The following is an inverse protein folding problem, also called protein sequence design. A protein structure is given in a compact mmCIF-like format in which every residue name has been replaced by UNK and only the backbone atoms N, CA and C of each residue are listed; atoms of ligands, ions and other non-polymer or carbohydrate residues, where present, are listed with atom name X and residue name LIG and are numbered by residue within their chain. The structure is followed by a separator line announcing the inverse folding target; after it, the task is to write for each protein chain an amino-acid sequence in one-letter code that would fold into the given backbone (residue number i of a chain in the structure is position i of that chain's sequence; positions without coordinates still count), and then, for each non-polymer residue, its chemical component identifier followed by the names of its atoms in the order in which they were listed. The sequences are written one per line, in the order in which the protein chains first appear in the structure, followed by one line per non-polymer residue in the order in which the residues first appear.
data_IF_941551609179
#
_entry.id   IF_941551609179
#
_cell.length_a   1.000
_cell.length_b   1.000
_cell.length_c   1.000
_cell.angle_alpha   90.00
_cell.angle_beta   90.00
_cell.angle_gamma   90.00
#
_symmetry.space_group_name_H-M   'P 1'
#
loop_
_entity.id
_entity.type
_entity.pdbx_description
1 polymer ?
#
# COMPACT_ATOMS: atom_id res chain seq x y z
N UNK A 1 0.62 -19.67 -2.77
CA UNK A 1 -0.32 -18.79 -3.45
C UNK A 1 -2.02 -19.04 -3.50
N UNK A 2 -3.27 -18.61 -2.45
CA UNK A 2 -4.25 -19.11 -2.81
C UNK A 2 -4.94 -18.14 -4.04
N UNK A 3 -5.58 -19.09 -4.70
CA UNK A 3 -5.98 -18.30 -6.12
C UNK A 3 -7.32 -17.11 -6.08
N UNK A 4 -7.62 -17.18 -4.91
CA UNK A 4 -8.74 -16.38 -4.58
C UNK A 4 -8.49 -14.95 -4.19
N UNK A 5 -7.52 -14.60 -3.92
CA UNK A 5 -6.34 -13.62 -3.48
C UNK A 5 -5.13 -12.70 -4.36
N UNK A 6 -6.01 -13.37 -5.73
CA UNK A 6 -5.02 -12.84 -7.03
C UNK A 6 -5.66 -12.55 -7.98
N UNK A 7 -4.72 -11.58 -8.98
CA UNK A 7 -5.18 -10.72 -9.83
C UNK A 7 -4.42 -11.43 -10.96
N UNK A 8 -4.97 -11.61 -12.18
CA UNK A 8 -4.78 -12.57 -12.97
C UNK A 8 -3.33 -12.26 -13.96
N UNK A 9 -3.34 -10.71 -13.76
CA UNK A 9 -1.73 -10.21 -14.40
C UNK A 9 -0.69 -10.34 -13.42
N UNK A 10 -0.77 -10.18 -12.03
CA UNK A 10 0.72 -10.33 -11.29
C UNK A 10 0.49 -11.98 -11.10
N UNK A 11 -1.01 -12.56 -11.13
CA UNK A 11 -0.21 -14.22 -11.06
C UNK A 11 0.34 -14.65 -11.92
N UNK A 12 0.13 -13.91 -13.77
CA UNK A 12 0.88 -14.63 -14.64
C UNK A 12 2.42 -14.28 -14.70
N UNK A 13 2.84 -13.04 -13.64
CA UNK A 13 4.29 -13.18 -13.73
C UNK A 13 4.90 -14.18 -12.89
N UNK A 14 4.44 -14.63 -12.11
CA UNK A 14 4.82 -15.29 -10.94
C UNK A 14 4.34 -17.15 -10.95
N UNK A 15 4.02 -17.58 -12.21
CA UNK A 15 3.77 -18.91 -11.97
C UNK A 15 5.21 -19.64 -13.01
N UNK A 16 5.33 -20.77 -12.52
CA UNK A 16 6.23 -21.87 -13.24
C UNK A 16 6.53 -21.27 -14.86
N UNK A 17 6.01 -21.56 -15.44
CA UNK A 17 6.05 -20.66 -17.21
C UNK A 17 6.86 -19.39 -17.12
N UNK A 18 6.34 -18.55 -16.52
CA UNK A 18 6.92 -17.07 -16.74
C UNK A 18 8.58 -17.21 -16.12
N UNK A 19 8.81 -17.79 -14.71
CA UNK A 19 9.65 -17.92 -14.30
C UNK A 19 10.59 -18.56 -15.23
N UNK A 20 10.62 -19.84 -16.17
CA UNK A 20 11.85 -20.36 -16.72
C UNK A 20 12.06 -19.35 -18.30
N UNK A 21 10.61 -18.58 -18.92
CA UNK A 21 10.85 -17.96 -19.60
C UNK A 21 11.68 -16.11 -19.62
N UNK A 22 11.74 -15.77 -18.49
CA UNK A 22 12.30 -15.30 -17.52
C UNK A 22 13.87 -15.50 -17.86
N UNK A 23 14.13 -16.76 -17.27
CA UNK A 23 16.04 -17.30 -17.18
C UNK A 23 15.74 -17.49 -18.70
N UNK A 24 15.33 -18.03 -19.52
CA UNK A 24 15.75 -18.02 -21.11
C UNK A 24 16.08 -16.44 -21.73
N UNK A 25 15.24 -15.72 -21.07
CA UNK A 25 15.27 -13.90 -21.46
C UNK A 25 16.95 -13.61 -21.22
N UNK A 26 17.23 -13.76 -19.81
CA UNK A 26 18.53 -13.80 -19.29
C UNK A 26 19.69 -14.30 -20.18
N UNK A 27 19.24 -15.86 -20.39
CA UNK A 27 19.93 -16.33 -21.13
C UNK A 27 20.66 -15.77 -21.92
N UNK A 28 19.74 -15.95 -23.28
CA UNK A 28 19.52 -15.45 -24.42
C UNK A 28 20.22 -13.54 -24.07
N UNK A 29 20.05 -12.96 -23.17
CA UNK A 29 20.97 -11.73 -23.29
C UNK A 29 22.37 -12.12 -23.36
N UNK A 30 22.76 -12.92 -22.18
CA UNK A 30 23.94 -13.08 -22.08
C UNK A 30 25.07 -13.54 -23.31
N UNK A 31 24.24 -14.39 -24.35
CA UNK A 31 24.43 -14.98 -25.50
C UNK A 31 24.64 -13.99 -26.28
N UNK A 32 23.95 -12.94 -26.27
CA UNK A 32 23.74 -12.01 -27.24
C UNK A 32 25.20 -11.41 -27.23
N UNK A 33 25.49 -10.57 -25.57
CA UNK A 33 26.13 -9.87 -24.81
C UNK A 33 27.78 -10.64 -25.51
N UNK A 34 27.96 -11.99 -25.38
CA UNK A 34 29.24 -12.88 -25.68
C UNK A 34 29.18 -12.70 -27.23
N UNK A 35 28.36 -12.29 -28.14
CA UNK A 35 28.38 -12.40 -29.16
C UNK A 35 28.66 -11.09 -29.72
N UNK A 36 28.38 -10.37 -29.02
CA UNK A 36 29.00 -8.59 -29.44
C UNK A 36 30.35 -8.25 -28.99
N UNK A 37 30.84 -9.15 -27.92
CA UNK A 37 32.45 -9.22 -27.68
C UNK A 37 33.20 -10.21 -28.63
N UNK A 38 32.24 -10.89 -29.55
CA UNK A 38 32.97 -11.72 -30.35
C UNK A 38 33.63 -13.00 -30.06
N UNK A 39 33.02 -13.17 -28.99
CA UNK A 39 32.99 -14.74 -28.55
C UNK A 39 32.57 -16.13 -29.25
N UNK A 40 31.15 -15.07 -29.59
CA UNK A 40 30.24 -16.71 -30.33
C UNK A 40 30.01 -16.08 -31.27
N UNK A 41 29.77 -16.22 -32.10
CA UNK A 41 29.82 -16.28 -33.97
C UNK A 41 28.51 -15.79 -34.23
N UNK A 42 27.91 -15.02 -35.00
CA UNK A 42 26.35 -14.72 -35.08
C UNK A 42 25.43 -15.72 -35.57
N UNK A 43 26.15 -16.75 -36.14
CA UNK A 43 25.61 -18.20 -36.77
C UNK A 43 25.17 -18.72 -34.99
N UNK A 44 25.76 -18.85 -34.22
CA UNK A 44 25.23 -19.97 -33.26
C UNK A 44 24.51 -19.22 -32.36
N UNK A 45 24.48 -17.29 -32.22
CA UNK A 45 24.13 -16.70 -31.34
C UNK A 45 22.32 -16.54 -32.18
N UNK A 46 22.40 -16.39 -33.49
CA UNK A 46 21.39 -16.64 -34.38
C UNK A 46 20.46 -17.87 -34.05
N UNK A 47 21.08 -18.87 -33.65
CA UNK A 47 20.24 -20.30 -33.86
C UNK A 47 20.07 -20.53 -32.34
N UNK A 48 20.56 -20.01 -31.29
CA UNK A 48 20.22 -20.12 -29.86
C UNK A 48 18.98 -19.11 -29.41
N UNK A 49 19.20 -17.75 -29.66
CA UNK A 49 18.34 -16.60 -29.78
C UNK A 49 17.02 -17.26 -29.97
N UNK A 50 16.70 -17.97 -31.83
CA UNK A 50 15.38 -18.44 -32.13
C UNK A 50 14.94 -19.41 -32.26
N UNK A 51 15.86 -20.27 -31.53
CA UNK A 51 15.36 -22.07 -31.37
C UNK A 51 16.03 -22.44 -29.73
N UNK A 52 16.57 -21.92 -28.99
CA UNK A 52 16.59 -22.37 -27.37
C UNK A 52 14.75 -22.33 -26.80
N UNK A 53 14.71 -23.55 -26.62
CA UNK A 53 12.89 -23.42 -26.16
C UNK A 53 13.06 -24.83 -25.05
N UNK A 54 12.40 -24.51 -23.71
CA UNK A 54 12.04 -25.28 -23.06
C UNK A 54 10.62 -26.11 -22.91
N UNK A 55 10.48 -27.32 -22.60
CA UNK A 55 9.17 -28.13 -21.55
C UNK A 55 9.50 -28.04 -20.15
N UNK A 56 8.10 -27.72 -19.19
CA UNK A 56 8.11 -27.82 -17.93
C UNK A 56 8.33 -29.39 -17.32
N UNK A 57 7.52 -30.05 -18.38
CA UNK A 57 7.44 -31.49 -18.00
C UNK A 57 8.83 -32.08 -17.98
N UNK A 58 9.59 -31.41 -18.79
CA UNK A 58 10.90 -32.01 -19.27
C UNK A 58 12.11 -32.33 -18.11
N UNK A 59 11.29 -30.26 -17.67
CA UNK A 59 12.70 -29.55 -16.72
C UNK A 59 12.78 -31.15 -15.49
N UNK A 60 10.89 -30.82 -14.87
CA UNK A 60 10.45 -31.59 -13.61
C UNK A 60 11.27 -32.81 -13.74
N UNK A 61 11.21 -33.76 -15.06
CA UNK A 61 11.86 -34.91 -15.08
C UNK A 61 13.57 -34.99 -15.00
N UNK A 62 14.06 -34.02 -15.73
CA UNK A 62 15.41 -34.44 -15.47
C UNK A 62 15.92 -33.50 -14.10
N UNK A 63 15.35 -32.59 -13.05
CA UNK A 63 15.47 -32.69 -12.17
C UNK A 63 15.17 -33.83 -11.32
N UNK A 64 14.14 -34.05 -11.53
CA UNK A 64 14.70 -35.44 -10.14
C UNK A 64 15.64 -36.11 -10.09
N UNK A 65 16.81 -36.11 -11.59
CA UNK A 65 18.13 -36.72 -11.19
C UNK A 65 19.01 -35.71 -10.72
N UNK A 66 18.84 -34.35 -11.55
CA UNK A 66 19.89 -33.58 -11.29
C UNK A 66 20.20 -32.21 -9.59
N UNK A 67 18.72 -32.71 -8.92
CA UNK A 67 18.41 -32.20 -7.90
C UNK A 67 19.09 -30.94 -8.03
N UNK A 68 18.69 -29.89 -9.18
CA UNK A 68 18.74 -28.57 -9.16
C UNK A 68 18.50 -28.45 -10.42
N UNK A 69 17.34 -27.34 -10.08
CA UNK A 69 16.57 -26.55 -10.93
C UNK A 69 16.95 -25.51 -12.22
N UNK A 70 17.90 -25.00 -11.65
CA UNK A 70 18.86 -24.40 -13.16
C UNK A 70 19.74 -25.13 -13.98
N UNK A 71 20.32 -26.34 -13.28
CA UNK A 71 20.58 -27.14 -14.00
C UNK A 71 19.63 -28.08 -15.07
N UNK A 72 18.42 -28.37 -14.08
CA UNK A 72 17.28 -29.11 -15.22
C UNK A 72 16.74 -28.29 -16.65
N UNK A 73 16.51 -26.75 -16.30
CA UNK A 73 16.25 -25.92 -17.29
C UNK A 73 17.55 -25.87 -18.27
N UNK A 74 18.85 -25.14 -17.49
CA UNK A 74 20.00 -25.25 -19.37
C UNK A 74 19.64 -26.80 -20.12
N UNK A 75 19.71 -27.80 -19.65
CA UNK A 75 19.57 -28.81 -19.94
C UNK A 75 19.05 -29.20 -20.78
N UNK A 76 17.40 -28.99 -20.34
CA UNK A 76 16.21 -28.85 -20.87
C UNK A 76 16.49 -27.92 -22.81
N UNK A 77 16.98 -26.88 -22.12
CA UNK A 77 17.35 -26.19 -23.48
C UNK A 77 18.23 -26.74 -24.62
N UNK A 78 18.97 -27.00 -23.97
CA UNK A 78 20.08 -27.86 -24.64
C UNK A 78 20.06 -28.65 -25.77
N UNK A 79 18.99 -29.77 -24.65
CA UNK A 79 18.04 -30.48 -26.14
C UNK A 79 17.34 -29.81 -27.27
N UNK A 80 16.99 -28.63 -27.24
CA UNK A 80 16.37 -28.23 -28.32
C UNK A 80 17.50 -27.21 -29.09
N UNK A 81 18.83 -27.41 -29.14
CA UNK A 81 19.99 -26.65 -29.81
C UNK A 81 20.71 -27.80 -30.56
N UNK A 82 21.43 -27.40 -31.17
CA UNK A 82 22.42 -28.50 -31.80
C UNK A 82 23.97 -27.88 -30.87
N UNK A 83 25.09 -28.24 -31.89
CA UNK A 83 26.68 -28.01 -31.59
C UNK A 83 26.41 -26.81 -30.44
N UNK A 84 26.00 -25.34 -31.08
CA UNK A 84 25.62 -24.11 -30.32
C UNK A 84 25.68 -24.24 -28.59
N UNK A 85 24.81 -25.40 -28.24
CA UNK A 85 24.16 -25.39 -26.88
C UNK A 85 25.36 -25.30 -25.99
N UNK A 86 26.87 -25.43 -26.41
CA UNK A 86 27.57 -25.40 -25.79
C UNK A 86 28.05 -23.85 -25.38
N UNK A 87 27.67 -22.85 -25.94
CA UNK A 87 27.39 -21.12 -26.04
C UNK A 87 26.10 -21.00 -24.49
N UNK A 88 25.37 -22.11 -24.37
CA UNK A 88 24.18 -21.73 -23.44
C UNK A 88 24.97 -21.97 -22.29
N UNK A 89 24.60 -20.73 -21.34
CA UNK A 89 25.09 -20.86 -19.66
C UNK A 89 26.63 -20.71 -19.65
N UNK A 90 27.16 -20.24 -20.84
CA UNK A 90 28.52 -19.94 -21.13
C UNK A 90 29.15 -18.94 -19.93
N UNK A 91 29.99 -19.15 -19.12
CA UNK A 91 31.02 -18.57 -18.20
C UNK A 91 30.61 -17.55 -17.18
N UNK A 92 28.82 -18.65 -16.91
CA UNK A 92 28.21 -17.41 -16.01
C UNK A 92 27.93 -18.28 -14.89
N UNK A 93 27.46 -18.17 -13.78
CA UNK A 93 26.84 -19.26 -12.84
C UNK A 93 25.16 -18.97 -12.22
N UNK A 94 24.85 -19.88 -11.88
CA UNK A 94 23.23 -20.12 -11.60
C UNK A 94 22.62 -19.11 -11.07
N UNK A 95 23.49 -18.03 -10.02
CA UNK A 95 22.82 -17.08 -9.27
C UNK A 95 22.90 -15.83 -10.13
N UNK A 96 23.49 -15.46 -11.13
CA UNK A 96 23.55 -14.84 -12.50
C UNK A 96 22.32 -14.72 -13.24
N UNK A 97 22.26 -15.88 -13.52
CA UNK A 97 20.68 -15.88 -14.62
C UNK A 97 19.76 -15.83 -13.16
N UNK A 98 19.60 -16.52 -12.22
CA UNK A 98 18.56 -16.29 -11.32
C UNK A 98 17.93 -15.43 -10.97
N UNK A 99 19.35 -14.36 -10.27
CA UNK A 99 19.08 -13.20 -9.78
C UNK A 99 18.68 -11.83 -10.71
N UNK A 100 19.28 -11.85 -12.17
CA UNK A 100 19.01 -11.13 -13.10
C UNK A 100 17.32 -11.27 -13.43
N UNK A 101 16.97 -12.28 -13.50
CA UNK A 101 15.66 -12.74 -13.69
C UNK A 101 15.06 -12.16 -12.63
N UNK A 102 15.03 -12.38 -11.66
CA UNK A 102 14.38 -12.25 -10.11
C UNK A 102 14.33 -10.55 -10.17
N UNK A 103 15.38 -9.99 -10.62
CA UNK A 103 15.19 -8.13 -10.58
C UNK A 103 13.92 -8.07 -11.79
N UNK A 104 13.86 -9.07 -12.93
CA UNK A 104 12.89 -8.10 -13.95
C UNK A 104 11.62 -8.45 -13.45
N UNK A 105 11.24 -9.90 -12.57
CA UNK A 105 10.30 -10.25 -12.04
C UNK A 105 9.55 -9.11 -11.06
N UNK A 106 10.42 -8.78 -9.76
CA UNK A 106 10.35 -7.88 -8.97
C UNK A 106 10.04 -6.61 -9.56
N UNK A 107 10.51 -5.72 -10.90
CA UNK A 107 10.22 -4.80 -11.34
C UNK A 107 9.03 -4.87 -12.50
N UNK A 108 8.97 -6.17 -13.05
CA UNK A 108 7.56 -6.40 -13.66
C UNK A 108 6.47 -5.97 -12.81
N UNK A 109 6.76 -6.51 -11.25
CA UNK A 109 5.55 -6.82 -10.42
C UNK A 109 5.67 -5.41 -9.87
N UNK A 110 6.29 -4.66 -9.54
CA UNK A 110 6.51 -3.45 -8.80
C UNK A 110 5.95 -2.12 -9.21
N UNK A 111 5.59 -2.55 -10.98
CA UNK A 111 4.90 -1.31 -11.60
C UNK A 111 3.49 -1.72 -11.94
N UNK A 112 3.01 -2.64 -11.47
CA UNK A 112 1.65 -2.93 -11.12
C UNK A 112 1.38 -2.64 -10.02
N UNK A 113 2.11 -2.89 -8.69
CA UNK A 113 1.70 -2.08 -7.80
C UNK A 113 1.89 -0.91 -7.85
N UNK A 114 2.90 -0.05 -8.31
CA UNK A 114 3.00 1.41 -8.89
C UNK A 114 1.31 1.83 -8.78
N UNK A 115 0.72 1.44 -9.79
CA UNK A 115 0.04 1.61 -11.35
C UNK A 115 -1.22 1.51 -9.97
N UNK A 116 -1.09 0.35 -9.36
CA UNK A 116 -2.27 0.33 -8.24
C UNK A 116 -2.66 0.93 -7.08
N UNK A 117 -1.04 1.68 -6.79
CA UNK A 117 -1.11 2.66 -5.86
C UNK A 117 -1.69 3.96 -6.26
N UNK A 118 -1.28 4.53 -7.70
CA UNK A 118 -1.37 5.61 -8.20
C UNK A 118 -3.08 5.70 -8.51
N UNK A 119 -3.53 4.55 -8.81
CA UNK A 119 -5.23 4.85 -8.78
C UNK A 119 -5.78 4.71 -7.40
N UNK A 120 -5.57 3.98 -6.57
CA UNK A 120 -5.75 4.37 -5.48
C UNK A 120 -5.79 5.40 -4.67
N UNK A 121 -4.52 6.36 -5.19
CA UNK A 121 -3.90 7.39 -5.22
C UNK A 121 -5.24 8.92 -5.61
N UNK A 122 -5.42 8.50 -7.04
CA UNK A 122 -6.64 9.32 -7.90
C UNK A 122 -8.07 9.52 -7.00
N UNK A 123 -8.31 7.94 -6.68
CA UNK A 123 -9.96 7.63 -6.14
C UNK A 123 -9.77 8.15 -5.03
N UNK A 124 -9.10 8.10 -4.17
CA UNK A 124 -9.43 9.04 -2.62
C UNK A 124 -9.01 10.37 -2.90
N UNK A 125 -8.59 10.95 -3.78
CA UNK A 125 -8.23 12.35 -4.74
C UNK A 125 -10.10 12.60 -4.81
N UNK A 126 -10.46 12.32 -5.59
CA UNK A 126 -11.67 12.44 -6.47
C UNK A 126 -13.19 12.03 -5.07
N UNK A 127 -12.70 11.35 -4.25
CA UNK A 127 -13.96 11.37 -3.35
C UNK A 127 -13.87 12.52 -2.42
N UNK A 128 -12.33 12.83 -1.83
CA UNK A 128 -12.08 13.87 -1.51
C UNK A 128 -12.54 15.10 -1.65
N UNK A 129 -12.49 14.91 -2.99
CA UNK A 129 -12.97 16.18 -3.75
C UNK A 129 -14.53 16.65 -3.48
N UNK A 130 -15.23 15.31 -3.84
CA UNK A 130 -16.59 14.77 -3.68
C UNK A 130 -17.01 15.42 -2.25
N UNK A 131 -16.65 14.81 -1.25
CA UNK A 131 -16.97 15.21 0.17
C UNK A 131 -16.11 16.38 0.63
N UNK A 132 -15.90 17.29 -0.07
CA UNK A 132 -15.07 18.60 0.71
C UNK A 132 -15.58 19.50 1.85
N UNK A 133 -17.00 19.60 1.51
CA UNK A 133 -17.57 20.40 2.36
C UNK A 133 -18.93 19.34 3.16
N UNK A 134 -18.34 17.73 3.03
CA UNK A 134 -19.45 17.18 3.70
C UNK A 134 -18.96 17.40 5.25
N UNK A 135 -20.17 17.59 6.53
CA UNK A 135 -19.63 17.89 7.30
C UNK A 135 -19.90 16.82 8.11
N UNK A 136 -18.96 16.58 9.05
CA UNK A 136 -18.85 15.53 10.35
C UNK A 136 -18.01 16.05 11.57
N UNK A 137 -18.56 15.02 12.15
CA UNK A 137 -17.72 15.25 14.15
C UNK A 137 -16.39 14.42 13.91
N UNK A 138 -15.46 15.44 14.15
CA UNK A 138 -14.22 14.70 14.51
C UNK A 138 -14.00 14.13 15.36
N UNK A 139 -12.91 12.83 15.67
CA UNK A 139 -13.04 12.29 16.96
C UNK A 139 -11.56 11.80 17.02
N UNK A 140 -11.34 11.82 17.68
CA UNK A 140 -10.08 11.36 18.87
C UNK A 140 -10.37 10.78 19.86
N UNK A 141 -9.14 9.59 20.08
CA UNK A 141 -9.62 8.57 21.13
C UNK A 141 -10.66 8.12 21.12
N UNK A 142 -11.60 8.15 20.35
CA UNK A 142 -13.37 7.97 20.07
C UNK A 142 -13.97 8.29 20.18
N UNK A 143 -13.75 9.60 20.94
CA UNK A 143 -14.69 10.32 21.61
C UNK A 143 -14.77 11.96 20.77
N UNK A 144 -16.22 12.77 20.59
CA UNK A 144 -16.26 13.99 19.67
C UNK A 144 -15.21 14.86 19.94
N UNK A 145 -14.88 15.49 19.38
CA UNK A 145 -13.84 16.35 19.10
C UNK A 145 -14.76 17.92 18.71
N UNK A 146 -14.10 18.37 17.58
CA UNK A 146 -14.45 19.54 16.38
C UNK A 146 -15.17 18.89 15.55
N UNK A 147 -16.00 19.97 14.63
CA UNK A 147 -16.34 19.71 13.47
C UNK A 147 -15.36 19.36 12.64
N UNK A 148 -15.40 18.68 11.23
CA UNK A 148 -14.66 18.29 10.29
C UNK A 148 -14.91 18.43 8.99
N UNK A 149 -14.49 17.84 7.81
CA UNK A 149 -15.34 17.18 6.57
C UNK A 149 -14.85 16.27 6.43
N UNK A 150 -15.75 14.96 5.70
CA UNK A 150 -15.22 13.67 5.25
C UNK A 150 -14.16 14.03 4.03
N UNK A 151 -13.76 15.15 3.61
CA UNK A 151 -13.53 14.83 2.54
C UNK A 151 -11.49 15.42 3.38
N UNK A 152 -11.70 16.10 4.42
CA UNK A 152 -10.05 16.13 4.90
C UNK A 152 -9.87 14.39 5.54
N UNK A 153 -10.64 14.10 5.76
CA UNK A 153 -10.61 12.83 5.90
C UNK A 153 -10.00 11.60 5.02
N UNK A 154 -10.14 12.08 3.83
CA UNK A 154 -9.98 11.45 2.39
C UNK A 154 -8.73 11.97 1.93
N UNK A 155 -8.58 13.41 2.09
CA UNK A 155 -7.49 13.76 1.63
C UNK A 155 -6.50 13.55 2.24
N UNK A 156 -6.22 13.44 3.83
CA UNK A 156 -5.32 12.56 4.52
C UNK A 156 -4.85 11.36 4.47
N UNK A 157 -5.69 10.87 3.68
CA UNK A 157 -5.43 9.10 3.33
C UNK A 157 -4.83 9.27 1.85
N UNK A 158 -4.90 9.70 1.43
CA UNK A 158 -4.76 10.47 -0.07
C UNK A 158 -3.05 10.97 -0.15
N UNK A 159 -2.40 11.95 0.34
CA UNK A 159 -1.62 12.86 0.83
C UNK A 159 -0.72 11.88 1.54
N UNK A 160 -0.73 10.56 2.24
CA UNK A 160 0.17 9.61 2.86
C UNK A 160 0.43 8.23 1.60
N UNK A 161 -0.82 8.13 0.87
CA UNK A 161 -0.65 7.19 -0.43
C UNK A 161 0.34 7.29 -1.20
N UNK A 162 0.62 9.15 -1.77
CA UNK A 162 1.11 10.06 -2.56
C UNK A 162 2.64 9.58 -1.75
N UNK A 163 2.94 9.72 -0.76
CA UNK A 163 4.10 9.55 0.00
C UNK A 163 4.92 8.03 -0.43
N UNK A 164 3.84 7.27 -0.79
CA UNK A 164 4.32 5.56 -1.03
C UNK A 164 4.71 5.68 -2.23
N UNK A 165 3.98 6.66 -3.58
CA UNK A 165 4.51 6.29 -4.86
C UNK A 165 6.12 7.02 -4.86
N UNK A 166 6.53 8.01 -4.30
CA UNK A 166 7.72 8.35 -4.11
C UNK A 166 9.22 7.55 -3.57
N UNK A 167 8.20 6.49 -2.09
CA UNK A 167 9.21 5.29 -1.71
C UNK A 167 9.31 4.19 -2.83
N UNK A 168 8.66 3.73 -3.39
CA UNK A 168 8.60 2.44 -4.69
C UNK A 168 9.09 3.25 -5.87
N UNK A 169 9.08 4.27 -6.27
CA UNK A 169 10.10 4.74 -7.15
C UNK A 169 11.75 4.84 -6.33
N UNK A 170 12.02 5.23 -5.52
CA UNK A 170 14.03 4.63 -4.74
C UNK A 170 13.60 3.12 -5.02
N UNK A 171 12.66 2.45 -4.41
CA UNK A 171 12.62 0.93 -4.24
C UNK A 171 12.65 0.29 -5.87
N UNK A 172 11.88 1.04 -6.53
CA UNK A 172 12.41 0.60 -8.26
C UNK A 172 14.06 0.57 -8.61
N UNK A 173 14.45 1.64 -8.53
CA UNK A 173 15.93 1.61 -8.65
C UNK A 173 16.53 0.41 -8.18
N UNK A 174 16.28 0.50 -6.81
CA UNK A 174 17.01 -0.47 -5.82
C UNK A 174 17.11 -2.27 -6.49
N UNK A 175 15.83 -2.61 -7.15
CA UNK A 175 15.56 -3.52 -7.09
C UNK A 175 15.73 -3.75 -9.08
N UNK A 176 16.19 -2.91 -9.68
CA UNK A 176 15.96 -2.73 -11.54
C UNK A 176 17.64 -3.24 -11.30
N UNK A 177 18.40 -3.79 -10.49
CA UNK A 177 19.65 -3.99 -10.99
C UNK A 177 19.77 -6.10 -11.14
N UNK A 178 20.87 -6.24 -12.43
CA UNK A 178 21.07 -7.39 -12.50
C UNK A 178 22.66 -7.65 -12.52
N UNK A 179 22.98 -8.47 -11.97
CA UNK A 179 24.42 -9.14 -12.06
C UNK A 179 24.74 -10.39 -13.02
N UNK A 180 26.14 -10.43 -13.75
CA UNK A 180 26.67 -11.17 -14.13
C UNK A 180 28.18 -11.29 -14.03
N UNK A 181 28.55 -11.56 -12.91
CA UNK A 181 29.85 -11.43 -12.21
C UNK A 181 30.32 -12.65 -12.10
N UNK A 182 29.87 -13.46 -12.23
CA UNK A 182 30.35 -15.56 -12.15
C UNK A 182 30.25 -15.82 -10.24
N UNK A 183 30.78 -16.89 -10.09
CA UNK A 183 30.51 -17.66 -9.21
C UNK A 183 30.92 -17.02 -7.95
N UNK A 184 31.97 -15.82 -7.79
CA UNK A 184 32.26 -14.63 -6.55
C UNK A 184 32.15 -13.89 -6.89
N UNK A 185 31.64 -13.06 -7.79
CA UNK A 185 31.65 -12.27 -8.17
C UNK A 185 32.69 -11.00 -8.66
N UNK A 186 33.49 -12.06 -8.81
CA UNK A 186 34.62 -11.32 -9.53
C UNK A 186 35.61 -11.24 -11.13
N UNK A 187 34.46 -11.84 -11.59
CA UNK A 187 34.53 -11.32 -13.01
C UNK A 187 35.84 -12.70 -13.68
N UNK A 188 36.36 -13.57 -12.73
CA UNK A 188 37.17 -14.49 -13.31
C UNK A 188 37.07 -15.22 -14.66
N UNK A 189 36.10 -15.00 -15.52
CA UNK A 189 35.69 -15.78 -16.71
C UNK A 189 34.72 -15.06 -17.34
N UNK A 190 34.10 -13.77 -17.03
CA UNK A 190 33.68 -13.19 -17.42
C UNK A 190 34.03 -11.42 -17.59
N UNK A 191 34.26 -10.98 -18.76
CA UNK A 191 34.82 -9.26 -18.91
C UNK A 191 33.41 -8.25 -18.36
N UNK A 192 33.82 -7.64 -17.33
CA UNK A 192 32.52 -6.50 -17.11
C UNK A 192 31.76 -6.14 -17.88
N UNK A 193 32.37 -5.82 -19.37
CA UNK A 193 31.33 -5.76 -20.49
C UNK A 193 30.16 -6.27 -21.05
N UNK A 194 30.48 -7.90 -20.95
CA UNK A 194 29.58 -8.51 -20.72
C UNK A 194 28.67 -8.26 -19.54
N UNK A 195 28.50 -8.10 -18.37
CA UNK A 195 27.33 -7.74 -17.57
C UNK A 195 26.66 -6.48 -18.00
N UNK A 196 27.57 -5.44 -18.12
CA UNK A 196 27.06 -4.23 -18.83
C UNK A 196 26.19 -4.55 -20.45
N UNK A 197 26.32 -5.30 -20.95
CA UNK A 197 25.71 -5.62 -22.51
C UNK A 197 24.31 -6.35 -22.14
N UNK A 198 24.46 -6.96 -21.14
CA UNK A 198 23.17 -8.22 -20.51
C UNK A 198 22.75 -7.54 -20.15
N UNK A 199 23.04 -6.67 -19.12
CA UNK A 199 22.05 -5.89 -18.68
C UNK A 199 20.69 -4.86 -19.45
N UNK A 200 22.00 -4.52 -20.61
CA UNK A 200 21.44 -3.36 -21.33
C UNK A 200 20.27 -4.22 -22.23
N UNK A 201 20.65 -5.43 -22.39
CA UNK A 201 19.99 -5.64 -23.31
C UNK A 201 18.17 -6.22 -22.61
N UNK A 202 18.63 -6.71 -21.26
CA UNK A 202 17.00 -6.53 -20.22
C UNK A 202 16.85 -5.34 -19.79
N UNK A 203 17.23 -4.14 -20.30
CA UNK A 203 16.45 -2.55 -19.12
C UNK A 203 16.87 -2.41 -17.89
N UNK A 204 18.16 -3.38 -17.40
CA UNK A 204 18.62 -3.50 -16.09
C UNK A 204 19.68 -2.52 -15.95
N UNK A 205 20.04 -2.46 -14.56
CA UNK A 205 21.21 -1.52 -14.72
C UNK A 205 22.17 -2.44 -13.96
N UNK A 206 23.31 -2.42 -13.79
CA UNK A 206 24.39 -3.00 -13.41
C UNK A 206 24.48 -3.23 -11.69
N UNK A 207 24.61 -4.01 -10.92
CA UNK A 207 25.02 -3.82 -9.45
C UNK A 207 26.39 -3.25 -9.51
N UNK A 208 26.79 -2.18 -9.09
CA UNK A 208 28.27 -1.70 -8.71
C UNK A 208 29.05 -3.07 -8.25
N UNK A 209 28.72 -3.39 -7.56
CA UNK A 209 29.54 -4.74 -7.31
C UNK A 209 28.38 -5.79 -6.05
N UNK A 210 29.40 -7.05 -6.66
CA UNK A 210 28.21 -8.67 -6.25
C UNK A 210 29.17 -9.03 -5.34
N UNK A 211 28.94 -10.42 -4.57
CA UNK A 211 29.54 -11.82 -4.31
C UNK A 211 29.08 -12.80 -5.51
N UNK A 212 28.52 -13.97 -5.34
CA UNK A 212 27.81 -14.56 -5.88
C UNK A 212 26.50 -14.19 -6.31
N UNK A 213 25.93 -13.52 -5.63
CA UNK A 213 24.60 -13.05 -5.33
C UNK A 213 24.34 -11.45 -5.51
N UNK A 214 23.68 -10.53 -5.94
CA UNK A 214 23.04 -9.68 -5.60
C UNK A 214 22.65 -9.16 -4.48
N UNK A 215 23.20 -8.76 -3.44
CA UNK A 215 22.75 -8.28 -2.03
C UNK A 215 21.11 -7.80 -1.37
N UNK A 216 20.92 -8.54 -0.57
CA UNK A 216 19.74 -9.04 -0.29
C UNK A 216 18.92 -7.82 0.70
N UNK A 217 19.69 -6.60 1.04
CA UNK A 217 19.41 -5.61 1.55
C UNK A 217 18.26 -4.63 0.61
N UNK A 218 18.45 -5.08 -0.66
CA UNK A 218 17.67 -4.49 -1.86
C UNK A 218 16.05 -5.45 -1.97
N UNK A 219 15.97 -6.64 -1.49
CA UNK A 219 14.90 -7.36 -1.60
C UNK A 219 14.14 -7.34 0.04
N UNK A 220 14.90 -6.66 1.10
CA UNK A 220 14.18 -6.42 2.40
C UNK A 220 14.21 -5.22 2.35
N UNK A 221 14.63 -4.35 1.47
CA UNK A 221 14.09 -2.99 1.22
C UNK A 221 12.73 -3.13 0.59
N UNK A 222 12.08 -3.56 -0.28
CA UNK A 222 11.03 -3.79 -1.08
C UNK A 222 10.01 -4.19 -0.02
N UNK A 223 10.25 -5.36 0.89
CA UNK A 223 9.19 -5.98 1.36
C UNK A 223 9.16 -5.27 2.60
N UNK A 224 9.97 -4.13 3.18
CA UNK A 224 9.83 -3.29 4.10
C UNK A 224 8.33 -2.12 3.77
N UNK A 225 9.04 -1.73 2.21
CA UNK A 225 8.07 -0.33 1.67
C UNK A 225 6.65 -1.00 1.39
N UNK A 226 6.39 -2.75 1.00
CA UNK A 226 5.17 -2.69 0.90
C UNK A 226 4.72 -3.43 2.50
N UNK A 227 5.15 -3.41 3.35
CA UNK A 227 4.68 -3.86 4.69
C UNK A 227 4.35 -2.18 5.34
N UNK A 228 4.95 -1.28 4.71
CA UNK A 228 4.40 0.15 5.23
C UNK A 228 3.54 0.94 4.21
N UNK A 229 3.32 0.41 3.26
CA UNK A 229 1.90 0.62 2.13
C UNK A 229 0.53 -0.18 2.52
N UNK A 230 1.10 -1.31 3.15
CA UNK A 230 -0.34 -2.21 3.39
C UNK A 230 -0.30 -1.71 4.97
N UNK A 231 0.55 -1.08 5.68
CA UNK A 231 -0.03 -0.46 7.35
C UNK A 231 -1.15 0.46 6.93
N UNK A 232 -0.43 1.64 5.69
CA UNK A 232 -1.44 2.75 5.50
C UNK A 232 -2.76 2.32 4.96
N UNK A 233 -2.66 0.99 4.19
CA UNK A 233 -4.09 0.57 3.62
C UNK A 233 -5.21 0.09 4.81
N UNK A 234 -4.74 -0.57 5.75
CA UNK A 234 -4.99 -1.05 6.96
C UNK A 234 -5.61 -0.02 7.94
N UNK A 235 -5.18 1.26 8.37
CA UNK A 235 -5.17 2.53 8.23
C UNK A 235 -6.84 2.83 7.88
N UNK A 236 -7.02 2.76 6.51
CA UNK A 236 -8.06 2.87 5.68
C UNK A 236 -9.34 2.03 5.86
N UNK A 237 -8.92 1.17 6.03
CA UNK A 237 -10.01 -0.10 5.67
C UNK A 237 -10.71 -0.06 7.75
N UNK A 238 -10.00 0.37 8.62
CA UNK A 238 -10.28 0.08 9.84
C UNK A 238 -10.68 0.80 10.20
N UNK A 239 -10.76 2.76 9.79
CA UNK A 239 -11.33 3.92 9.56
C UNK A 239 -12.80 3.64 9.19
N UNK A 240 -12.76 3.06 7.58
CA UNK A 240 -14.11 2.46 7.30
C UNK A 240 -15.04 1.32 8.32
N UNK A 241 -14.27 0.56 8.65
CA UNK A 241 -15.35 -0.06 9.66
C UNK A 241 -15.47 0.11 10.89
N UNK A 242 -14.94 1.18 11.55
CA UNK A 242 -15.16 2.30 12.48
C UNK A 242 -16.90 3.52 12.24
N UNK A 243 -16.33 3.71 10.85
CA UNK A 243 -17.36 4.59 10.34
C UNK A 243 -18.90 3.53 9.82
N UNK A 244 -18.59 2.92 10.26
CA UNK A 244 -20.02 1.72 9.16
C UNK A 244 -20.60 1.04 10.93
N UNK A 245 -19.67 1.23 11.49
CA UNK A 245 -20.49 0.76 12.74
C UNK A 245 -22.03 0.89 13.20
N UNK A 246 -22.99 -0.26 14.03
CA UNK A 246 -24.24 0.62 13.90
C UNK A 246 -24.74 1.73 14.66
N UNK A 247 -23.54 2.35 15.02
CA UNK A 247 -24.19 3.06 16.78
C UNK A 247 -23.42 4.84 15.77
N UNK A 248 -22.77 4.40 14.85
CA UNK A 248 -22.12 5.73 13.85
C UNK A 248 -22.57 5.37 12.46
N UNK A 249 -22.72 4.87 11.87
CA UNK A 249 -23.26 4.74 10.42
C UNK A 249 -23.52 5.53 9.32
N UNK A 250 -22.11 6.02 9.20
CA UNK A 250 -21.42 6.99 8.64
C UNK A 250 -21.59 6.62 7.17
N UNK A 251 -20.51 5.56 6.64
CA UNK A 251 -20.85 5.37 5.83
C UNK A 251 -20.91 3.62 5.61
N UNK A 252 -20.95 2.62 4.18
CA UNK A 252 -20.92 1.79 4.09
C UNK A 252 -20.62 1.64 3.00
N UNK A 253 -19.97 0.11 3.18
CA UNK A 253 -19.58 -0.26 1.55
C UNK A 253 -20.49 -1.46 1.18
N UNK A 254 -20.22 -0.88 -0.28
CA UNK A 254 -21.27 -1.13 -1.37
C UNK A 254 -21.30 -2.48 -1.56
N UNK A 255 -23.10 -2.21 -1.64
CA UNK A 255 -23.65 -3.86 -1.31
C UNK A 255 -24.25 -4.20 -2.78
N UNK A 256 -23.72 -5.34 -3.87
CA UNK A 256 -23.67 -5.73 -4.77
C UNK A 256 -25.42 -6.67 -4.69
N UNK A 257 -26.32 -6.58 -6.12
CA UNK A 257 -27.20 -7.13 -6.19
C UNK A 257 -27.47 -8.28 -5.92
N UNK A 258 -28.01 -9.21 -5.09
CA UNK A 258 -28.02 -10.60 -4.91
C UNK A 258 -26.64 -10.76 -3.65
N UNK A 259 -25.81 -10.34 -3.33
CA UNK A 259 -24.75 -10.33 -2.44
C UNK A 259 -25.63 -10.89 -0.60
N UNK A 260 -24.94 -11.98 -0.14
CA UNK A 260 -25.45 -12.12 1.35
C UNK A 260 -24.78 -11.88 2.04
N UNK A 261 -25.24 -10.72 2.92
CA UNK A 261 -24.12 -10.38 4.05
C UNK A 261 -24.36 -10.63 5.03
N UNK A 262 -25.20 -11.79 5.71
CA UNK A 262 -25.48 -12.42 6.63
C UNK A 262 -25.87 -13.85 6.44
N UNK A 263 -25.40 -15.29 6.49
CA UNK A 263 -26.24 -16.42 6.74
C UNK A 263 -27.53 -16.73 7.50
N UNK A 264 -27.16 -15.76 8.73
CA UNK A 264 -28.39 -15.47 9.96
C UNK A 264 -29.56 -14.39 10.01
N UNK A 265 -29.43 -13.04 9.70
CA UNK A 265 -29.53 -12.21 9.50
C UNK A 265 -29.81 -11.47 8.09
N UNK A 266 -30.52 -11.53 7.37
CA UNK A 266 -30.96 -11.28 5.64
C UNK A 266 -30.25 -9.76 5.44
N UNK A 267 -31.14 -8.89 6.70
CA UNK A 267 -30.29 -7.11 6.83
C UNK A 267 -29.01 -7.05 6.90
N UNK A 268 -28.36 -7.85 7.54
CA UNK A 268 -27.13 -7.28 8.29
C UNK A 268 -26.05 -7.23 7.11
N UNK A 269 -25.29 -6.18 6.80
CA UNK A 269 -24.48 -5.71 5.74
C UNK A 269 -23.44 -5.63 6.73
N UNK A 270 -22.27 -6.21 6.89
CA UNK A 270 -20.96 -6.37 7.53
C UNK A 270 -19.63 -5.84 6.38
N UNK A 271 -18.40 -5.20 6.62
CA UNK A 271 -17.60 -4.65 5.94
C UNK A 271 -16.62 -5.78 5.80
N UNK A 272 -16.89 -6.25 5.12
CA UNK A 272 -16.16 -7.38 4.82
C UNK A 272 -15.13 -7.62 4.29
N UNK A 273 -15.59 -7.10 3.16
CA UNK A 273 -13.97 -6.23 1.75
C UNK A 273 -12.88 -5.55 3.07
N UNK A 274 -13.21 -4.69 3.88
CA UNK A 274 -12.58 -4.23 4.80
C UNK A 274 -11.70 -4.78 6.14
N UNK A 275 -12.70 -5.98 6.16
CA UNK A 275 -11.97 -6.85 7.06
C UNK A 275 -11.28 -7.53 6.70
N UNK A 276 -11.27 -8.05 5.72
CA UNK A 276 -10.53 -8.93 3.97
C UNK A 276 -9.20 -8.38 4.01
N UNK A 277 -8.93 -6.89 3.67
CA UNK A 277 -7.90 -6.30 4.21
C UNK A 277 -7.06 -5.66 5.11
N UNK A 278 -7.77 -5.91 6.41
CA UNK A 278 -6.93 -5.91 7.27
C UNK A 278 -6.10 -6.83 7.42
N UNK A 279 -7.00 -8.42 7.42
CA UNK A 279 -6.04 -9.53 7.42
C UNK A 279 -5.02 -9.87 6.33
N UNK A 280 -5.37 -9.15 5.04
CA UNK A 280 -4.38 -9.73 3.97
C UNK A 280 -3.27 -8.26 4.42
N UNK A 281 -2.99 -7.50 5.46
CA UNK A 281 -2.01 -6.35 5.54
C UNK A 281 -0.90 -7.14 6.52
N UNK A 282 -2.10 -8.45 7.31
CA UNK A 282 -1.13 -8.73 8.42
C UNK A 282 -0.11 -9.93 8.01
N UNK A 283 -0.56 -10.49 6.46
CA UNK A 283 0.27 -11.51 5.69
C UNK A 283 1.02 -10.44 4.85
N UNK A 284 0.77 -9.79 4.42
CA UNK A 284 2.08 -8.65 3.81
C UNK A 284 3.23 -8.43 4.67
N UNK A 285 2.74 -8.33 6.20
CA UNK A 285 3.80 -7.57 6.82
C UNK A 285 4.56 -8.68 7.64
N UNK A 286 4.52 -9.99 7.28
CA UNK A 286 4.71 -10.98 8.10
C UNK A 286 5.89 -11.83 7.02
N UNK A 287 6.04 -10.92 6.44
CA UNK A 287 7.23 -11.68 5.12
C UNK A 287 8.33 -10.38 4.94
N UNK A 288 8.06 -9.37 5.91
CA UNK A 288 9.55 -8.56 6.55
C UNK A 288 10.78 -9.15 7.08
N UNK A 289 10.27 -10.44 8.53
CA UNK A 289 11.49 -10.76 9.16
C UNK A 289 12.09 -11.35 7.96
N UNK A 290 11.96 -12.12 7.46
CA UNK A 290 12.32 -13.54 6.87
C UNK A 290 13.09 -12.65 5.88
N UNK A 291 12.68 -11.70 5.32
CA UNK A 291 13.57 -11.14 4.26
C UNK A 291 14.30 -9.94 4.92
N UNK A 292 14.76 -9.94 5.96
CA UNK A 292 15.56 -8.83 6.82
C UNK A 292 16.55 -10.07 6.88
N UNK A 293 16.29 -11.03 7.19
CA UNK A 293 16.90 -11.76 8.08
C UNK A 293 17.95 -12.44 7.09
N UNK A 294 17.37 -12.83 5.72
CA UNK A 294 18.27 -12.89 4.46
C UNK A 294 19.59 -12.11 4.14
N UNK A 295 19.60 -10.63 4.89
CA UNK A 295 20.41 -10.07 4.37
C UNK A 295 21.86 -10.55 4.88
N UNK A 296 21.84 -11.15 5.83
CA UNK A 296 22.94 -11.44 6.66
C UNK A 296 23.19 -13.16 5.94
N UNK A 297 23.90 -13.20 4.63
CA UNK A 297 24.16 -14.49 4.08
C UNK A 297 26.08 -15.01 4.83
N UNK A 298 26.09 -16.14 4.85
CA UNK A 298 27.41 -16.40 4.90
C UNK A 298 28.76 -16.25 3.79
N UNK A 299 29.69 -15.40 4.03
CA UNK A 299 30.97 -15.17 3.45
C UNK A 299 30.28 -14.79 1.74
N UNK A 300 30.28 -15.59 0.45
CA UNK A 300 29.98 -14.66 -0.75
C UNK A 300 28.40 -15.68 -0.91
N UNK A 301 27.61 -16.31 -0.42
CA UNK A 301 26.72 -16.88 -0.28
C UNK A 301 26.42 -17.94 0.57
N UNK A 302 25.20 -18.20 1.17
CA UNK A 302 24.37 -20.09 1.58
C UNK A 302 23.22 -19.45 0.59
N UNK A 303 22.59 -20.87 1.10
CA UNK A 303 20.94 -21.28 0.24
C UNK A 303 20.14 -20.77 1.30
N UNK A 304 20.33 -20.01 2.53
CA UNK A 304 19.66 -20.14 3.48
C UNK A 304 17.82 -19.11 2.43
N UNK A 305 18.66 -18.15 1.99
CA UNK A 305 17.69 -16.96 1.13
C UNK A 305 16.43 -17.62 0.40
N UNK A 306 17.14 -18.86 -0.35
CA UNK A 306 16.64 -19.27 -1.47
C UNK A 306 15.16 -19.91 -1.19
N UNK A 307 14.91 -20.75 -0.17
CA UNK A 307 13.71 -21.20 0.00
C UNK A 307 12.36 -20.36 1.02
N UNK A 308 13.05 -18.79 1.49
CA UNK A 308 12.54 -17.86 1.66
C UNK A 308 11.87 -17.30 0.66
N UNK A 309 12.83 -16.79 -0.37
CA UNK A 309 12.21 -15.85 -1.23
C UNK A 309 11.36 -16.64 -2.35
N UNK A 310 11.54 -18.26 -2.80
CA UNK A 310 10.33 -18.48 -3.21
C UNK A 310 9.14 -18.76 -2.79
N UNK A 311 8.87 -18.45 -1.78
CA UNK A 311 7.62 -18.63 -0.77
C UNK A 311 7.29 -16.82 -0.91
N UNK A 312 7.88 -15.67 -0.40
CA UNK A 312 7.84 -14.65 -0.17
C UNK A 312 7.60 -13.43 -0.72
N UNK A 313 8.49 -13.68 -2.25
CA UNK A 313 8.09 -12.73 -3.24
C UNK A 313 6.88 -12.68 -3.80
N UNK A 314 6.84 -14.45 -4.00
CA UNK A 314 5.28 -14.35 -5.09
C UNK A 314 4.31 -13.98 -4.67
N UNK A 315 4.08 -14.39 -3.15
CA UNK A 315 2.77 -14.01 -1.97
C UNK A 315 3.01 -12.57 -1.59
N UNK A 316 3.97 -11.77 -1.41
CA UNK A 316 4.47 -10.34 -0.97
C UNK A 316 3.62 -9.33 -2.48
N UNK A 317 3.97 -9.56 -3.55
CA UNK A 317 3.31 -9.16 -4.76
C UNK A 317 1.91 -9.25 -5.10
N UNK A 318 1.52 -10.87 -4.85
CA UNK A 318 0.17 -11.25 -5.65
C UNK A 318 -0.87 -10.47 -4.06
N UNK A 319 -0.33 -10.56 -3.13
CA UNK A 319 -1.37 -10.21 -1.92
C UNK A 319 -1.40 -8.71 -1.94
N UNK A 320 -0.19 -8.01 -2.00
CA UNK A 320 -0.32 -6.74 -2.59
C UNK A 320 -1.25 -5.93 -3.21
N UNK A 321 -0.99 -6.51 -4.70
CA UNK A 321 -1.85 -6.03 -6.08
C UNK A 321 -3.02 -6.41 -5.54
N UNK A 322 -3.83 -7.74 -5.03
CA UNK A 322 -5.05 -7.68 -5.01
C UNK A 322 -5.33 -6.95 -3.69
N UNK A 323 -4.94 -6.81 -2.49
CA UNK A 323 -5.34 -5.98 -1.35
C UNK A 323 -5.92 -4.44 -1.82
N UNK A 324 -4.40 -3.72 -2.76
CA UNK A 324 -4.62 -2.33 -3.79
C UNK A 324 -5.97 -2.24 -4.34
N UNK A 325 -6.28 -3.65 -4.89
CA UNK A 325 -7.15 -3.38 -5.40
C UNK A 325 -8.73 -3.67 -5.40
N UNK A 326 -8.12 -4.02 -4.10
CA UNK A 326 -9.97 -4.33 -3.46
C UNK A 326 -10.10 -3.09 -2.51
N UNK A 327 -9.21 -2.41 -1.81
CA UNK A 327 -9.31 -1.01 -0.94
C UNK A 327 -9.18 0.10 -2.30
N UNK A 328 -9.05 0.37 -3.52
CA UNK A 328 -9.37 0.83 -4.74
C UNK A 328 -11.19 0.87 -4.91
N UNK A 329 -11.77 -0.62 -5.01
CA UNK A 329 -12.53 -0.71 -4.84
C UNK A 329 -13.96 -0.13 -4.03
N UNK A 330 -13.20 -0.91 -2.67
CA UNK A 330 -13.92 -0.16 -1.45
C UNK A 330 -13.93 0.97 -1.12
N UNK A 331 -13.69 2.35 -1.61
CA UNK A 331 -13.18 3.64 -1.40
C UNK A 331 -14.00 4.10 -3.13
N UNK A 332 -13.81 3.53 -4.00
CA UNK A 332 -14.73 4.00 -5.42
C UNK A 332 -16.22 3.68 -4.77
N UNK A 333 -16.26 3.12 -4.57
CA UNK A 333 -17.80 2.78 -3.91
C UNK A 333 -18.50 2.88 -2.81
N UNK A 334 -17.66 3.43 -2.22
CA UNK A 334 -18.16 3.93 -0.21
C UNK A 334 -19.37 4.82 -0.89
N UNK A 335 -20.35 3.88 -0.05
CA UNK A 335 -21.61 4.56 0.56
C UNK A 335 -21.13 5.74 1.44
N UNK A 336 -21.59 6.74 1.51
CA UNK A 336 -21.56 7.90 2.48
C UNK A 336 -22.87 8.59 2.78
N UNK A 337 -23.21 8.33 4.01
CA UNK A 337 -24.22 9.26 4.49
C UNK A 337 -24.41 10.73 5.38
N UNK A 338 -24.21 11.34 4.54
CA UNK A 338 -24.09 12.96 5.00
C UNK A 338 -24.75 13.18 5.97
N UNK A 339 -26.56 12.97 6.16
CA UNK A 339 -27.58 12.83 6.97
C UNK A 339 -27.13 12.69 8.64
N UNK A 340 -26.58 11.41 8.36
CA UNK A 340 -26.01 10.17 9.73
C UNK A 340 -24.55 11.04 10.15
N UNK A 341 -23.53 11.85 9.25
CA UNK A 341 -22.50 12.90 9.76
C UNK A 341 -22.85 13.99 10.45
N UNK A 342 -24.38 14.29 9.81
CA UNK A 342 -24.94 16.36 10.58
C UNK A 342 -25.50 15.47 11.85
N UNK A 343 -26.22 14.18 11.56
CA UNK A 343 -27.36 13.75 13.10
C UNK A 343 -25.84 13.43 14.17
N UNK A 344 -24.82 12.88 13.89
CA UNK A 344 -24.02 12.38 14.78
C UNK A 344 -23.33 13.63 15.61
N UNK A 345 -23.03 15.17 14.34
CA UNK A 345 -22.65 16.30 14.64
C UNK A 345 -23.36 17.02 16.35
N UNK A 346 -25.12 16.41 15.96
CA UNK A 346 -25.61 17.40 17.04
C UNK A 346 -26.01 16.43 17.50
N UNK A 347 -25.68 14.72 17.78
CA UNK A 347 -25.57 14.53 19.65
C UNK A 347 -24.39 14.53 20.41
N UNK A 348 -23.95 15.94 20.07
CA UNK A 348 -22.53 16.34 21.17
C UNK A 348 -23.14 17.56 21.98
N UNK A 349 -24.96 17.96 21.69
CA UNK A 349 -25.26 18.44 22.00
C UNK A 349 -25.16 20.43 21.73
N UNK A 350 -24.32 20.43 20.99
CA UNK A 350 -23.63 21.78 21.01
C UNK A 350 -21.95 21.44 21.87
N UNK A 351 -21.37 20.76 21.95
CA UNK A 351 -20.36 20.83 22.80
C UNK A 351 -19.26 20.77 22.08
N UNK A 352 -19.25 20.43 20.57
CA UNK A 352 -18.23 20.82 19.85
C UNK A 352 -17.74 22.32 19.76
N UNK A 353 -18.87 23.01 20.40
CA UNK A 353 -18.27 24.51 19.56
C UNK A 353 -17.67 24.77 21.15
N UNK A 354 -17.08 23.76 22.35
CA UNK A 354 -16.77 24.89 23.69
C UNK A 354 -15.78 25.37 23.14
N UNK A 355 -14.46 24.81 22.88
CA UNK A 355 -13.63 25.48 22.63
C UNK A 355 -13.77 26.65 22.20
N UNK A 356 -14.29 27.59 20.57
CA UNK A 356 -14.40 28.39 20.20
C UNK A 356 -15.29 29.56 21.62
N UNK A 357 -16.07 29.21 22.09
CA UNK A 357 -16.68 29.90 23.23
C UNK A 357 -15.71 30.70 23.96
N UNK A 358 -14.65 29.47 24.56
CA UNK A 358 -13.59 29.67 25.48
C UNK A 358 -12.64 30.73 25.06
N UNK A 359 -12.48 30.46 23.52
CA UNK A 359 -11.11 31.08 23.19
C UNK A 359 -11.70 32.89 22.88
N UNK A 360 -12.99 33.28 22.57
CA UNK A 360 -13.50 34.24 22.72
C UNK A 360 -13.69 35.31 24.02
N UNK A 361 -13.62 34.61 25.11
CA UNK A 361 -13.94 35.26 26.31
C UNK A 361 -12.21 35.64 26.72
N UNK A 362 -11.23 35.69 26.69
CA UNK A 362 -9.94 36.02 26.94
C UNK A 362 -9.63 37.33 26.03
N UNK A 363 -10.34 37.34 24.86
CA UNK A 363 -10.05 38.71 24.03
C UNK A 363 -11.46 40.15 24.75
N UNK A 364 -12.45 39.43 25.42
CA UNK A 364 -12.84 40.06 26.40
C UNK A 364 -12.14 40.35 27.71
N UNK A 365 -11.06 40.56 27.97
CA UNK A 365 -10.58 40.57 29.18
C UNK A 365 -10.50 39.82 30.38
N UNK A 366 -11.15 38.30 30.15
CA UNK A 366 -11.29 37.36 30.98
C UNK A 366 -9.42 37.04 31.21
N UNK A 367 -9.20 36.09 32.38
CA UNK A 367 -8.34 35.09 32.43
C UNK A 367 -8.25 33.77 31.62
N UNK A 368 -7.71 33.05 31.42
CA UNK A 368 -7.52 31.80 30.94
C UNK A 368 -8.53 30.76 31.39
N UNK A 369 -8.13 30.52 33.21
CA UNK A 369 -8.73 29.74 34.02
C UNK A 369 -10.03 30.09 34.56
N UNK A 370 -10.20 31.48 34.71
CA UNK A 370 -12.03 31.89 34.45
C UNK A 370 -12.83 31.44 33.44
N UNK A 371 -11.97 31.95 32.26
CA UNK A 371 -12.64 31.48 30.89
C UNK A 371 -13.18 30.23 31.14
N UNK A 372 -12.13 29.09 31.50
CA UNK A 372 -12.53 27.56 31.32
C UNK A 372 -13.12 27.00 32.25
N UNK A 373 -13.32 27.65 33.87
CA UNK A 373 -14.34 27.36 34.78
C UNK A 373 -16.03 27.53 34.64
N UNK A 374 -15.96 28.94 33.50
CA UNK A 374 -17.11 29.06 33.53
C UNK A 374 -18.03 28.23 31.85
N UNK A 375 -16.76 28.00 31.36
CA UNK A 375 -17.18 26.94 29.84
C UNK A 375 -17.36 25.70 30.25
N UNK A 376 -16.18 25.06 31.36
CA UNK A 376 -16.66 23.57 31.71
C UNK A 376 -18.20 23.49 32.59
N UNK A 377 -18.19 24.24 33.71
CA UNK A 377 -19.32 24.05 34.13
C UNK A 377 -20.73 23.93 33.31
N UNK A 378 -20.48 24.95 32.18
CA UNK A 378 -21.78 24.65 31.41
C UNK A 378 -21.60 23.64 30.50
N UNK A 379 -20.85 22.99 30.31
CA UNK A 379 -20.41 22.05 29.27
C UNK A 379 -20.74 20.63 30.31
N UNK A 380 -20.29 20.36 31.65
CA UNK A 380 -20.45 19.34 32.32
C UNK A 380 -22.15 19.59 32.73
N UNK A 381 -23.04 20.17 33.03
CA UNK A 381 -24.30 19.96 33.14
C UNK A 381 -24.75 19.48 31.71
N UNK A 382 -24.33 19.79 30.34
CA UNK A 382 -24.88 19.28 29.74
C UNK A 382 -23.83 17.75 29.26
N UNK A 383 -22.84 17.36 29.44
CA UNK A 383 -22.92 16.22 29.20
C UNK A 383 -23.22 15.32 30.11
N UNK A 384 -23.73 15.36 31.61
CA UNK A 384 -24.60 15.19 32.57
C UNK A 384 -26.01 14.49 31.76
N UNK A 385 -26.59 15.20 31.27
CA UNK A 385 -27.70 15.28 30.55
C UNK A 385 -27.60 13.95 29.20
N UNK A 386 -26.70 14.24 28.57
CA UNK A 386 -26.22 13.31 27.39
C UNK A 386 -25.93 11.86 27.90
N UNK A 387 -25.34 12.13 29.25
CA UNK A 387 -25.05 10.50 29.61
C UNK A 387 -26.27 10.04 30.26
N UNK A 388 -27.59 10.55 30.63
CA UNK A 388 -28.93 9.73 30.96
C UNK A 388 -29.79 9.20 30.15
N UNK A 389 -29.53 9.57 29.13
CA UNK A 389 -29.87 9.31 27.82
C UNK A 389 -30.97 10.06 27.08
N UNK A 390 -31.59 10.87 28.46
CA UNK A 390 -32.90 11.65 28.21
C UNK A 390 -32.99 12.49 27.08
N UNK A 391 -31.87 13.12 25.89
CA UNK A 391 -31.61 13.80 25.32
C UNK A 391 -32.21 12.85 23.54
N UNK A 392 -33.64 13.37 23.49
CA UNK A 392 -33.94 13.04 22.14
C UNK A 392 -34.37 13.52 21.19
N UNK A 393 -33.79 14.64 21.28
CA UNK A 393 -34.53 15.94 19.88
C UNK A 393 -32.69 16.41 19.53
N UNK A 394 -32.08 15.68 18.54
CA UNK A 394 -30.42 15.96 17.95
C UNK A 394 -30.50 17.98 17.56
N UNK A 395 -32.06 18.44 17.36
CA UNK A 395 -32.14 19.53 16.74
C UNK A 395 -32.22 21.01 17.82
N UNK A 396 -32.07 20.01 19.40
CA UNK A 396 -31.82 21.17 20.42
C UNK A 396 -30.26 21.27 20.33
N UNK A 397 -29.84 22.67 20.40
CA UNK A 397 -28.55 23.02 21.11
C UNK A 397 -27.83 23.06 21.98
N UNK A 398 -28.59 22.14 23.21
CA UNK A 398 -28.64 22.55 24.52
C UNK A 398 -27.08 23.53 25.47
N UNK A 399 -26.19 23.08 24.65
CA UNK A 399 -25.29 24.11 25.59
C UNK A 399 -25.22 25.65 25.01
N UNK A 400 -25.56 25.68 23.77
CA UNK A 400 -26.03 27.03 23.68
C UNK A 400 -26.93 27.66 24.46
N UNK A 401 -28.31 26.80 24.84
CA UNK A 401 -29.29 27.45 25.77
C UNK A 401 -28.67 27.54 27.05
N UNK A 402 -27.44 26.70 27.57
CA UNK A 402 -26.99 27.17 28.89
C UNK A 402 -25.67 27.81 29.09
N UNK A 403 -25.91 28.48 27.73
CA UNK A 403 -24.62 29.85 27.85
C UNK A 403 -25.38 30.99 27.33
N UNK A 404 -26.37 30.98 27.14
CA UNK A 404 -27.04 32.13 26.71
C UNK A 404 -27.95 32.47 28.47
N UNK A 405 -28.22 31.43 29.10
CA UNK A 405 -28.19 31.53 30.72
C UNK A 405 -27.69 31.77 31.39
N UNK A 406 -26.47 31.91 31.24
CA UNK A 406 -25.19 32.25 32.53
C UNK A 406 -24.79 33.88 31.86
N UNK A 407 -25.45 34.52 33.30
CA UNK A 407 -25.25 35.53 33.39
C UNK A 407 -23.82 36.03 33.87
N UNK A 408 -22.68 35.25 34.02
CA UNK A 408 -21.44 35.50 34.29
C UNK A 408 -21.05 35.82 32.58
N UNK A 409 -21.31 35.08 31.75
CA UNK A 409 -20.90 34.63 30.59
C UNK A 409 -21.49 36.17 29.92
N UNK A 410 -22.68 36.39 29.96
CA UNK A 410 -23.48 37.57 29.25
C UNK A 410 -22.92 39.05 29.93
N UNK A 411 -22.25 39.29 30.91
CA UNK A 411 -21.07 40.56 31.30
C UNK A 411 -19.82 40.59 30.35
N UNK A 412 -19.53 39.72 29.27
CA UNK A 412 -18.57 39.54 28.55
C UNK A 412 -18.53 39.72 26.77
N UNK A 413 -20.00 38.89 26.63
CA UNK A 413 -20.27 38.48 25.36
C UNK A 413 -21.83 38.33 25.64
N UNK A 414 -22.02 39.69 23.78
CA UNK A 414 -23.69 39.57 24.10
C UNK A 414 -24.19 38.22 23.11
N UNK A 415 -25.41 38.11 23.56
CA UNK A 415 -25.99 36.82 22.86
C UNK A 415 -25.85 36.04 21.23
N UNK A 416 -25.62 37.51 20.37
CA UNK A 416 -25.31 37.37 19.61
C UNK A 416 -23.88 36.71 19.05
N UNK A 417 -22.97 37.17 19.75
CA UNK A 417 -21.74 37.22 20.03
C UNK A 417 -21.44 35.21 20.49
N UNK A 418 -22.20 35.16 21.37
CA UNK A 418 -22.64 33.60 21.65
C UNK A 418 -23.07 32.78 20.83
N UNK A 419 -23.94 33.50 20.19
CA UNK A 419 -24.65 32.15 18.44
C UNK A 419 -23.75 32.21 17.62
N UNK A 420 -22.57 33.45 17.48
CA UNK A 420 -21.96 33.62 16.41
C UNK A 420 -20.82 32.37 16.74
N UNK A 421 -20.43 31.64 18.09
CA UNK A 421 -19.62 30.96 18.26
C UNK A 421 -20.21 29.46 17.66
N UNK A 422 -21.66 29.34 17.73
CA UNK A 422 -22.31 27.78 17.06
C UNK A 422 -21.86 27.90 15.26
N UNK A 423 -21.17 28.13 14.69
CA UNK A 423 -21.31 28.27 13.38
C UNK A 423 -20.25 27.32 13.17
N UNK A 424 -20.90 26.37 11.68
CA UNK A 424 -19.84 25.16 11.83
C UNK A 424 -18.63 25.61 10.06
N UNK A 425 -19.49 27.42 9.74
CA UNK A 425 -18.13 27.62 8.60
C UNK A 425 -17.00 28.24 9.26
N UNK A 426 -17.05 28.54 10.45
CA UNK A 426 -15.86 28.74 11.66
C UNK A 426 -14.31 27.48 11.16
N UNK A 427 -14.57 26.68 11.78
CA UNK A 427 -14.28 25.24 11.29
C UNK A 427 -13.92 24.74 9.80
N UNK A 428 -14.76 25.25 9.05
CA UNK A 428 -14.45 24.78 7.79
C UNK A 428 -13.85 25.57 6.79
N UNK A 429 -13.37 26.90 7.31
CA UNK A 429 -13.06 28.10 6.54
C UNK A 429 -11.35 27.95 6.00
N UNK A 430 -10.78 27.28 6.56
CA UNK A 430 -9.30 26.68 5.72
C UNK A 430 -9.26 25.56 4.83
N UNK A 431 -10.55 25.07 4.78
CA UNK A 431 -10.55 23.47 3.61
C UNK A 431 -10.29 23.64 2.43
N UNK A 432 -10.56 24.91 1.99
CA UNK A 432 -10.28 25.48 0.69
C UNK A 432 -8.60 25.18 0.24
N UNK A 433 -8.21 25.75 1.39
CA UNK A 433 -6.40 25.97 1.35
C UNK A 433 -5.47 24.98 1.70
N UNK A 434 -6.14 23.93 2.71
CA UNK A 434 -5.56 22.57 2.95
C UNK A 434 -5.66 22.22 1.47
N UNK A 435 -6.81 22.33 0.75
CA UNK A 435 -6.76 21.59 -0.26
C UNK A 435 -6.01 21.83 -1.08
N UNK A 436 -5.88 22.86 -1.23
CA UNK A 436 -4.69 22.74 -2.53
C UNK A 436 -3.30 23.06 -2.37
N UNK A 437 -2.22 22.98 -0.62
CA UNK A 437 -1.96 22.58 -0.48
C UNK A 437 -1.35 20.95 -0.63
N UNK A 438 -2.55 20.07 -0.58
CA UNK A 438 -2.39 18.51 -0.96
C UNK A 438 -2.53 18.28 -2.23
N UNK A 439 -3.34 18.61 -3.40
CA UNK A 439 -3.36 18.52 -4.26
C UNK A 439 -3.03 19.22 -5.64
N UNK A 440 -2.59 20.47 -4.98
CA UNK A 440 -1.61 21.55 -6.18
C UNK A 440 0.02 21.15 -5.94
#
# INVERSE_FOLDING_TARGET
MLERYANEEMKALWNEQTKFETYLEVEKAVVRAWNKLGQIQDSDCEKICSKAAFNLERIKEIEKTTKHDLIAFTTCVAESLGEESRFFHYGITSSDCIDTAMALLMTKSLKLIQKGVKNLYETLKNRALEHKDTLMVGRSHGVFGEPITFGLVLALFADEIKRHLKALDLTMEFISVGAISGAMGNFAHAPLELEELACEFLDLKTANINNQVIQRDRYARLACDLALLASSCEKIAVNIRHLQRSEVYEVEEAFSTGQKGSSAMPHKRNPILSENITGLCRVIRSFTTPMLENVALWHERDMSHSSVERFALPDLFITSDFMLSRLNSVIENLVVYPKNMLKNLALSGGLVFSQRVLLELPKKGLSREESYSIVQENAMKIWEVLQQGTFKNADENLFLNALLNDERLKKYLSEDEIKACFDYGYYTKNVGAIFKRVFE
#
